data_IF_261125999945
#
_entry.id   IF_261125999945
#
_cell.length_a   1.000
_cell.length_b   1.000
_cell.length_c   1.000
_cell.angle_alpha   90.00
_cell.angle_beta   90.00
_cell.angle_gamma   90.00
#
_symmetry.space_group_name_H-M   'P 1'
#
loop_
_entity.id
_entity.type
_entity.pdbx_description
1 polymer ?
#
# COMPACT_ATOMS: atom_id res chain seq x y z
N UNK A 1 -9.37 -19.24 -6.69
CA UNK A 1 -9.66 -20.84 -6.59
C UNK A 1 -8.55 -21.40 -7.43
N UNK A 2 -7.18 -21.48 -6.89
CA UNK A 2 -6.06 -22.57 -8.17
C UNK A 2 -6.70 -23.73 -7.84
N UNK A 3 -7.10 -24.52 -9.16
CA UNK A 3 -7.33 -26.04 -9.59
C UNK A 3 -6.09 -26.56 -9.21
N UNK A 4 -5.62 -27.29 -8.62
CA UNK A 4 -4.60 -28.27 -8.24
C UNK A 4 -4.50 -28.74 -9.31
N UNK A 5 -3.53 -29.31 -10.39
CA UNK A 5 -2.85 -30.66 -11.33
C UNK A 5 -3.00 -32.07 -10.48
N UNK A 6 -3.45 -32.81 -11.22
CA UNK A 6 -3.52 -34.24 -10.51
C UNK A 6 -2.08 -34.83 -10.90
N UNK A 7 -1.30 -34.26 -11.48
CA UNK A 7 0.13 -34.34 -12.38
C UNK A 7 1.20 -33.67 -12.36
N UNK A 8 2.09 -33.62 -11.40
CA UNK A 8 3.45 -33.05 -11.47
C UNK A 8 3.38 -32.68 -13.74
N UNK A 9 4.17 -31.18 -13.59
CA UNK A 9 4.04 -30.68 -14.60
C UNK A 9 5.14 -30.83 -15.52
N UNK A 10 5.80 -31.93 -16.34
CA UNK A 10 6.93 -32.03 -17.42
C UNK A 10 6.79 -32.04 -18.49
N UNK A 11 7.57 -31.27 -18.99
CA UNK A 11 7.55 -30.84 -20.71
C UNK A 11 9.23 -31.57 -21.09
N UNK A 12 8.81 -32.25 -21.80
CA UNK A 12 10.40 -32.60 -22.99
C UNK A 12 10.52 -31.70 -23.98
N UNK A 13 11.38 -31.63 -24.01
CA UNK A 13 11.39 -30.69 -25.21
C UNK A 13 13.02 -30.69 -26.02
N UNK A 14 12.89 -31.12 -27.11
CA UNK A 14 14.34 -31.50 -27.67
C UNK A 14 14.78 -29.79 -28.33
N UNK A 15 15.84 -29.70 -28.29
CA UNK A 15 16.62 -28.77 -28.68
C UNK A 15 18.24 -28.50 -28.85
N UNK A 16 18.66 -28.28 -30.06
CA UNK A 16 20.26 -28.39 -30.68
C UNK A 16 20.98 -29.66 -30.08
N UNK A 17 20.08 -31.36 -30.19
CA UNK A 17 20.82 -32.08 -30.09
C UNK A 17 20.33 -32.78 -28.44
N UNK A 18 20.01 -31.67 -27.35
CA UNK A 18 19.64 -32.47 -26.29
C UNK A 18 18.18 -32.48 -26.21
N UNK A 19 17.67 -33.16 -25.50
CA UNK A 19 16.70 -33.04 -24.44
C UNK A 19 16.38 -32.55 -23.25
N UNK A 20 15.56 -31.51 -23.39
CA UNK A 20 15.90 -31.08 -22.12
C UNK A 20 14.37 -31.31 -20.88
N UNK A 21 14.31 -31.67 -19.63
CA UNK A 21 13.29 -32.22 -19.06
C UNK A 21 12.95 -30.59 -17.97
N UNK A 22 11.62 -30.05 -18.57
CA UNK A 22 11.46 -28.61 -17.84
C UNK A 22 10.11 -29.35 -16.77
N UNK A 23 10.43 -28.88 -15.68
CA UNK A 23 9.45 -29.27 -14.56
C UNK A 23 8.91 -27.83 -14.43
N UNK A 24 7.21 -27.61 -14.33
CA UNK A 24 6.23 -26.59 -14.83
C UNK A 24 5.48 -26.64 -13.32
N UNK A 25 5.98 -25.93 -12.51
CA UNK A 25 4.73 -25.60 -11.67
C UNK A 25 4.18 -24.03 -11.67
N UNK A 26 3.06 -23.48 -11.29
CA UNK A 26 2.13 -22.67 -11.03
C UNK A 26 2.07 -22.25 -9.55
N UNK A 27 2.41 -20.80 -9.37
CA UNK A 27 2.23 -19.81 -8.24
C UNK A 27 2.34 -20.44 -7.19
N UNK A 28 1.59 -20.78 -6.70
CA UNK A 28 1.90 -21.26 -4.67
C UNK A 28 2.03 -22.84 -5.20
N UNK A 29 2.76 -23.52 -6.48
CA UNK A 29 3.00 -24.74 -6.13
C UNK A 29 4.57 -24.92 -5.31
N UNK A 30 4.73 -23.02 -5.22
CA UNK A 30 6.34 -23.60 -5.13
C UNK A 30 6.47 -23.42 -3.65
N UNK A 31 5.39 -23.03 -3.34
CA UNK A 31 5.31 -22.87 -1.52
C UNK A 31 4.99 -23.82 -0.77
N UNK A 32 6.44 -24.56 -0.35
CA UNK A 32 6.07 -26.26 -0.11
C UNK A 32 7.00 -26.00 1.67
N UNK A 33 7.68 -24.84 1.80
CA UNK A 33 8.64 -24.84 3.01
C UNK A 33 7.74 -24.43 3.76
N UNK A 34 7.07 -24.81 4.64
CA UNK A 34 6.15 -24.00 5.97
C UNK A 34 7.28 -23.39 6.32
N UNK A 35 8.55 -23.79 6.69
CA UNK A 35 9.65 -23.37 7.77
C UNK A 35 9.64 -21.88 7.89
N UNK A 36 9.78 -21.20 6.17
CA UNK A 36 9.96 -20.28 5.27
C UNK A 36 9.06 -19.15 5.34
N UNK A 37 7.40 -19.99 5.27
CA UNK A 37 6.91 -18.65 5.18
C UNK A 37 5.69 -18.89 6.44
N UNK A 38 5.31 -20.05 7.44
CA UNK A 38 4.58 -20.04 8.53
C UNK A 38 3.44 -21.03 8.55
N UNK A 39 3.29 -21.28 7.34
CA UNK A 39 1.81 -21.69 7.12
C UNK A 39 2.16 -22.98 5.76
N UNK A 40 1.60 -23.94 5.78
CA UNK A 40 1.27 -25.16 5.03
C UNK A 40 0.07 -24.79 4.34
N UNK A 41 0.90 -24.62 2.70
CA UNK A 41 -0.66 -24.10 2.20
C UNK A 41 -1.11 -25.74 1.47
N UNK A 42 -2.65 -25.75 1.71
CA UNK A 42 -2.47 -27.16 1.85
C UNK A 42 -2.59 -28.46 0.43
N UNK A 43 -2.45 -29.60 1.31
CA UNK A 43 -2.08 -30.83 0.41
C UNK A 43 -0.56 -31.15 -0.42
N UNK A 44 -0.69 -31.87 -0.97
CA UNK A 44 0.95 -32.42 -1.46
C UNK A 44 2.19 -31.60 -1.58
N UNK A 45 3.08 -31.92 -2.28
CA UNK A 45 4.40 -31.46 -2.65
C UNK A 45 4.66 -31.25 -3.98
N UNK A 46 4.22 -30.32 -4.62
CA UNK A 46 4.65 -30.09 -5.82
C UNK A 46 5.76 -30.38 -6.31
N UNK A 47 6.94 -29.96 -5.60
CA UNK A 47 8.07 -29.73 -6.27
C UNK A 47 8.74 -30.94 -5.62
N UNK A 48 8.65 -31.73 -4.16
CA UNK A 48 8.86 -33.28 -4.32
C UNK A 48 8.32 -34.13 -5.04
N UNK A 49 7.29 -34.20 -5.67
CA UNK A 49 6.76 -34.99 -6.92
C UNK A 49 7.65 -34.62 -8.10
N UNK A 50 7.82 -33.19 -8.89
CA UNK A 50 9.05 -33.04 -9.38
C UNK A 50 10.47 -33.72 -9.45
N UNK A 51 11.12 -33.67 -8.06
CA UNK A 51 12.44 -34.40 -7.99
C UNK A 51 12.28 -35.71 -8.39
N UNK A 52 11.38 -36.38 -8.11
CA UNK A 52 11.49 -37.63 -8.93
C UNK A 52 11.62 -37.84 -10.15
N UNK A 53 11.39 -36.89 -10.99
CA UNK A 53 11.15 -36.57 -12.54
C UNK A 53 12.61 -36.23 -12.84
N UNK A 54 12.99 -35.57 -11.94
CA UNK A 54 14.87 -35.34 -12.36
C UNK A 54 14.56 -34.01 -13.30
N UNK A 55 14.08 -32.73 -13.37
CA UNK A 55 14.14 -31.72 -14.01
C UNK A 55 15.60 -31.17 -14.38
N UNK A 56 15.92 -30.51 -15.45
CA UNK A 56 16.76 -29.56 -16.20
C UNK A 56 16.50 -28.30 -15.46
N UNK A 57 15.64 -28.45 -15.09
CA UNK A 57 15.12 -26.87 -15.05
C UNK A 57 13.59 -26.33 -14.84
N UNK A 58 13.59 -25.67 -13.56
CA UNK A 58 11.96 -25.51 -12.88
C UNK A 58 11.28 -24.38 -13.43
N UNK A 59 10.59 -24.06 -14.02
CA UNK A 59 9.78 -23.13 -14.64
C UNK A 59 8.57 -22.70 -13.66
N UNK A 60 8.85 -21.32 -13.16
CA UNK A 60 7.37 -21.01 -12.05
C UNK A 60 6.56 -19.99 -12.42
N UNK A 61 5.23 -19.83 -12.94
CA UNK A 61 4.64 -19.38 -14.16
C UNK A 61 3.36 -18.42 -12.57
N UNK A 62 3.61 -17.32 -11.92
CA UNK A 62 3.49 -16.79 -10.68
C UNK A 62 2.49 -15.31 -10.89
N UNK A 63 0.93 -15.24 -10.59
CA UNK A 63 0.59 -14.03 -10.37
C UNK A 63 0.59 -13.45 -8.89
N UNK A 64 1.67 -13.69 -8.40
CA UNK A 64 1.66 -13.77 -6.93
C UNK A 64 1.83 -12.03 -6.33
N UNK A 65 0.69 -11.26 -5.84
CA UNK A 65 0.51 -9.68 -5.60
C UNK A 65 1.60 -9.56 -4.54
N UNK A 66 2.13 -8.74 -4.63
CA UNK A 66 2.85 -7.24 -3.68
C UNK A 66 2.21 -7.79 -2.75
N UNK A 67 3.35 -7.83 -1.26
CA UNK A 67 3.29 -7.22 -0.16
C UNK A 67 4.67 -6.90 0.78
N UNK A 68 4.34 -6.10 1.72
CA UNK A 68 5.94 -5.75 2.10
C UNK A 68 6.99 -6.82 2.51
N UNK A 69 8.14 -7.28 2.59
CA UNK A 69 9.03 -8.18 2.60
C UNK A 69 8.64 -9.76 1.62
N UNK A 70 7.64 -9.48 1.02
CA UNK A 70 7.28 -11.25 0.01
C UNK A 70 8.61 -10.70 -1.37
N UNK A 71 9.34 -10.38 -1.64
CA UNK A 71 10.34 -10.14 -2.50
C UNK A 71 11.43 -10.98 -2.10
N UNK A 72 11.79 -11.25 -0.53
CA UNK A 72 12.72 -11.63 0.18
C UNK A 72 12.10 -13.24 0.20
N UNK A 73 10.76 -13.67 0.61
CA UNK A 73 10.19 -14.64 0.59
C UNK A 73 10.28 -15.69 -0.57
N UNK A 74 9.82 -14.85 -1.98
CA UNK A 74 9.83 -15.82 -3.15
C UNK A 74 11.27 -15.87 -3.67
N UNK A 75 12.70 -14.95 -3.16
CA UNK A 75 13.72 -15.73 -3.33
C UNK A 75 14.00 -16.71 -2.76
N UNK A 76 13.81 -17.03 -1.01
CA UNK A 76 14.03 -17.56 -0.45
C UNK A 76 13.77 -19.33 -0.76
N UNK A 77 12.00 -19.64 -1.29
CA UNK A 77 11.37 -20.12 -1.55
C UNK A 77 11.74 -21.04 -2.91
N UNK A 78 12.39 -20.00 -3.99
CA UNK A 78 12.29 -20.34 -5.27
C UNK A 78 14.21 -21.45 -4.63
N UNK A 79 15.35 -20.41 -4.01
CA UNK A 79 15.97 -21.32 -3.27
C UNK A 79 16.12 -22.82 -2.93
N UNK A 80 15.51 -22.81 -2.12
CA UNK A 80 15.07 -23.95 -1.61
C UNK A 80 14.48 -25.03 -2.17
N UNK A 81 13.69 -24.91 -3.23
CA UNK A 81 13.31 -25.38 -4.18
C UNK A 81 14.34 -25.69 -5.40
N UNK A 82 15.00 -24.90 -5.52
CA UNK A 82 16.49 -25.15 -6.69
C UNK A 82 17.64 -25.78 -5.92
N UNK A 83 17.66 -25.58 -4.77
CA UNK A 83 18.50 -26.54 -3.97
C UNK A 83 18.42 -28.59 -3.97
N UNK A 84 16.92 -28.26 -3.99
CA UNK A 84 16.16 -29.59 -3.73
C UNK A 84 15.90 -30.38 -4.61
N UNK A 85 15.55 -29.87 -5.70
CA UNK A 85 15.91 -30.41 -7.55
C UNK A 85 17.29 -30.44 -8.05
N UNK A 86 17.93 -29.95 -7.45
CA UNK A 86 19.71 -29.35 -7.96
C UNK A 86 19.59 -29.14 -9.41
N UNK A 87 18.24 -28.17 -9.43
CA UNK A 87 18.64 -27.44 -11.04
C UNK A 87 18.06 -25.97 -10.40
N UNK A 88 18.09 -25.41 -11.58
CA UNK A 88 17.90 -23.99 -11.80
C UNK A 88 16.17 -23.55 -11.74
N UNK A 89 16.15 -22.30 -11.05
CA UNK A 89 14.61 -21.86 -11.02
C UNK A 89 14.52 -20.40 -11.78
N UNK A 90 13.25 -20.88 -12.51
CA UNK A 90 13.13 -19.32 -13.42
C UNK A 90 11.75 -19.04 -12.57
N UNK A 91 11.93 -18.16 -11.80
CA UNK A 91 10.49 -17.42 -11.45
C UNK A 91 10.32 -16.54 -12.45
N UNK A 92 8.59 -16.48 -12.54
CA UNK A 92 8.41 -15.09 -13.90
C UNK A 92 6.99 -15.03 -12.90
N UNK A 93 6.81 -13.79 -12.50
CA UNK A 93 5.99 -12.83 -11.63
C UNK A 93 5.41 -11.97 -12.71
N UNK A 94 3.44 -11.90 -12.61
CA UNK A 94 3.28 -10.89 -13.49
C UNK A 94 3.20 -9.28 -12.94
N UNK A 95 3.32 -8.72 -13.68
CA UNK A 95 3.54 -7.28 -13.53
C UNK A 95 1.80 -6.24 -13.67
N UNK A 96 1.69 -5.32 -12.95
CA UNK A 96 0.27 -4.40 -13.44
C UNK A 96 -0.75 -4.45 -11.70
N UNK A 97 -1.11 -3.62 -11.86
CA UNK A 97 -2.30 -3.24 -10.60
C UNK A 97 -3.55 -3.80 -11.27
N UNK A 98 -4.95 -4.79 -10.41
CA UNK A 98 -6.19 -5.10 -10.89
C UNK A 98 -6.75 -4.72 -9.63
N UNK A 99 -7.88 -3.81 -9.89
CA UNK A 99 -8.50 -3.53 -8.24
C UNK A 99 -7.44 -3.43 -6.87
N UNK A 100 -7.79 -3.94 -5.99
CA UNK A 100 -6.47 -3.67 -4.90
C UNK A 100 -5.34 -4.31 -5.05
N UNK A 101 -5.01 -5.41 -5.96
CA UNK A 101 -3.78 -6.15 -6.32
C UNK A 101 -2.85 -5.54 -6.89
N UNK A 102 -1.65 -5.37 -6.45
CA UNK A 102 -0.45 -4.97 -7.61
C UNK A 102 0.64 -6.42 -7.28
N UNK A 103 0.93 -6.30 -8.55
CA UNK A 103 1.71 -7.27 -8.99
C UNK A 103 3.26 -7.05 -9.62
N UNK A 104 4.12 -6.79 -8.69
CA UNK A 104 5.27 -5.92 -8.47
C UNK A 104 6.78 -6.75 -9.60
N UNK A 105 5.98 -7.94 -10.45
CA UNK A 105 7.38 -8.13 -11.16
C UNK A 105 8.29 -8.81 -10.39
N UNK A 106 9.41 -8.15 -10.77
CA UNK A 106 10.92 -8.55 -10.34
C UNK A 106 11.04 -9.97 -10.11
N UNK A 107 10.50 -10.73 -11.50
CA UNK A 107 11.12 -12.09 -11.82
C UNK A 107 12.31 -12.18 -11.99
N UNK A 108 12.63 -13.15 -12.03
CA UNK A 108 14.49 -13.58 -11.60
C UNK A 108 14.79 -14.94 -12.05
N UNK A 109 16.10 -15.26 -12.54
CA UNK A 109 16.75 -16.56 -12.26
C UNK A 109 17.35 -16.77 -10.74
N UNK A 110 17.36 -18.30 -10.51
CA UNK A 110 18.17 -18.63 -9.36
C UNK A 110 18.79 -20.08 -9.66
N UNK A 111 20.21 -20.71 -9.47
CA UNK A 111 21.29 -21.41 -9.88
C UNK A 111 20.27 -22.58 -8.58
N UNK A 112 21.02 -24.09 -8.93
CA UNK A 112 21.02 -24.54 -7.70
C UNK A 112 21.64 -24.62 -6.37
N UNK A 113 22.48 -23.71 -6.83
CA UNK A 113 22.90 -23.53 -5.66
C UNK A 113 22.41 -22.20 -4.40
N UNK A 114 21.58 -21.60 -5.16
CA UNK A 114 20.88 -20.59 -4.19
C UNK A 114 21.00 -19.17 -4.79
N UNK A 115 21.89 -19.02 -5.70
CA UNK A 115 22.35 -18.00 -5.51
C UNK A 115 21.24 -17.53 -7.06
N UNK A 116 20.96 -16.09 -6.73
CA UNK A 116 20.30 -15.52 -8.27
C UNK A 116 21.18 -14.60 -9.18
N UNK A 117 21.10 -15.34 -10.15
CA UNK A 117 21.83 -15.06 -11.52
C UNK A 117 21.67 -14.58 -12.65
N UNK A 118 20.17 -13.95 -12.29
CA UNK A 118 19.00 -12.74 -13.31
C UNK A 118 18.23 -12.44 -12.47
N UNK A 119 18.16 -10.56 -12.34
CA UNK A 119 16.68 -10.44 -11.87
C UNK A 119 16.54 -9.55 -12.98
N UNK A 120 14.89 -9.27 -13.23
CA UNK A 120 14.66 -8.24 -14.06
C UNK A 120 14.32 -7.40 -13.02
N UNK A 121 13.44 -6.40 -13.96
CA UNK A 121 12.80 -5.05 -13.32
C UNK A 121 12.07 -5.21 -12.13
N UNK A 122 11.59 -4.35 -11.27
CA UNK A 122 9.98 -4.30 -9.93
C UNK A 122 8.99 -2.85 -10.88
N UNK A 123 8.05 -3.46 -10.64
CA UNK A 123 6.96 -2.67 -11.12
C UNK A 123 6.78 -2.59 -12.70
N UNK A 124 7.57 -3.10 -13.69
CA UNK A 124 7.51 -2.52 -14.73
C UNK A 124 7.96 -3.85 -15.34
N UNK A 125 7.23 -3.34 -16.70
CA UNK A 125 7.45 -4.61 -17.64
C UNK A 125 9.02 -4.89 -18.32
N UNK A 126 9.70 -6.44 -18.12
CA UNK A 126 11.21 -6.24 -18.46
C UNK A 126 10.98 -7.53 -19.57
N UNK A 127 11.95 -7.74 -20.66
CA UNK A 127 11.82 -9.04 -20.84
C UNK A 127 13.64 -9.64 -21.07
N UNK A 128 14.43 -10.28 -20.84
CA UNK A 128 15.52 -10.76 -20.49
C UNK A 128 15.79 -11.91 -21.22
N UNK A 129 16.68 -12.50 -21.77
CA UNK A 129 17.19 -13.63 -21.96
C UNK A 129 18.55 -14.64 -21.13
N UNK A 130 18.07 -15.29 -20.48
CA UNK A 130 19.08 -16.25 -20.00
C UNK A 130 19.66 -17.25 -20.33
N UNK A 131 20.72 -17.25 -20.48
CA UNK A 131 21.45 -18.39 -21.53
C UNK A 131 22.16 -19.45 -20.22
N UNK A 132 21.42 -20.74 -20.58
CA UNK A 132 22.04 -21.43 -19.76
C UNK A 132 23.25 -22.49 -19.99
N UNK A 133 23.94 -22.07 -20.69
CA UNK A 133 25.17 -22.38 -21.34
C UNK A 133 26.41 -21.19 -20.57
N UNK A 134 26.05 -19.79 -20.25
CA UNK A 134 26.89 -18.65 -19.76
C UNK A 134 26.77 -18.46 -18.40
N UNK A 135 26.62 -19.18 -17.64
CA UNK A 135 26.92 -18.75 -16.13
C UNK A 135 28.09 -17.76 -15.81
N UNK A 136 26.57 -16.51 -15.73
CA UNK A 136 28.10 -15.48 -14.90
C UNK A 136 28.18 -15.76 -13.54
N UNK A 137 29.57 -14.91 -13.11
CA UNK A 137 30.09 -15.60 -12.10
C UNK A 137 29.19 -14.88 -10.71
N UNK A 138 29.58 -14.94 -9.65
CA UNK A 138 28.96 -15.75 -7.85
C UNK A 138 28.18 -14.75 -8.05
N UNK A 139 28.26 -13.62 -8.45
CA UNK A 139 27.45 -11.86 -7.83
C UNK A 139 26.25 -12.36 -7.32
N UNK A 140 25.49 -11.96 -6.13
CA UNK A 140 24.32 -12.89 -5.67
C UNK A 140 24.00 -11.17 -5.77
N UNK A 141 22.68 -10.84 -6.87
CA UNK A 141 22.06 -9.13 -7.10
C UNK A 141 21.19 -9.30 -5.90
N UNK A 142 21.67 -7.71 -5.49
CA UNK A 142 21.04 -7.56 -4.10
C UNK A 142 19.22 -7.16 -4.01
N UNK A 143 18.83 -7.10 -3.40
CA UNK A 143 17.11 -6.74 -3.68
C UNK A 143 17.03 -5.23 -3.25
N UNK A 144 16.31 -4.45 -4.14
CA UNK A 144 15.96 -2.74 -3.89
C UNK A 144 15.52 -2.82 -2.42
N UNK A 145 15.80 -1.13 -1.65
CA UNK A 145 15.33 -1.28 -0.47
C UNK A 145 13.90 -1.02 -0.25
N UNK A 146 13.41 -1.83 0.71
CA UNK A 146 11.71 -2.15 0.76
C UNK A 146 11.11 -1.09 0.64
N UNK A 147 11.52 0.56 1.04
CA UNK A 147 10.93 1.66 0.50
C UNK A 147 10.71 2.16 -0.81
N UNK A 148 12.08 1.87 -1.80
CA UNK A 148 11.75 1.70 -3.09
C UNK A 148 10.80 0.96 -3.69
N UNK A 149 10.80 -0.40 -3.71
CA UNK A 149 9.36 -1.24 -4.13
C UNK A 149 8.28 -1.01 -3.13
N UNK A 150 8.02 -0.66 -2.39
CA UNK A 150 6.88 0.05 -1.70
C UNK A 150 6.37 1.18 -2.79
N UNK A 151 7.28 2.24 -2.75
CA UNK A 151 7.00 3.79 -3.92
C UNK A 151 6.92 2.98 -5.33
N UNK A 152 7.51 2.03 -5.84
CA UNK A 152 7.17 2.14 -7.30
C UNK A 152 5.91 1.01 -7.26
N UNK A 153 5.83 0.14 -6.21
CA UNK A 153 3.88 -0.65 -6.27
C UNK A 153 2.86 0.42 -6.00
N UNK A 154 3.18 1.09 -4.94
CA UNK A 154 1.94 2.03 -4.72
C UNK A 154 1.58 3.10 -6.86
N UNK A 155 2.99 3.66 -7.00
CA UNK A 155 2.63 4.42 -8.52
C UNK A 155 2.04 3.57 -9.36
N UNK A 156 2.74 2.08 -9.72
CA UNK A 156 1.92 0.85 -10.33
C UNK A 156 0.77 0.80 -9.92
N UNK A 157 0.00 0.90 -8.84
CA UNK A 157 -1.02 0.63 -8.71
C UNK A 157 -2.20 1.65 -9.16
N UNK A 158 -1.67 2.88 -8.30
CA UNK A 158 -2.29 3.60 -9.12
C UNK A 158 -2.56 3.85 -10.51
N UNK A 159 -1.48 4.26 -10.96
CA UNK A 159 -1.66 4.23 -12.25
C UNK A 159 -2.14 3.70 -13.11
N UNK A 160 -2.29 1.98 -13.29
CA UNK A 160 -3.40 1.13 -13.64
C UNK A 160 -4.96 1.16 -13.51
N UNK A 161 -5.16 1.00 -11.92
CA UNK A 161 -6.14 1.49 -11.64
C UNK A 161 -6.81 2.85 -12.24
N UNK A 162 -6.08 4.12 -12.17
CA UNK A 162 -7.07 5.22 -12.88
C UNK A 162 -7.00 4.77 -14.32
N UNK A 163 -6.19 3.92 -15.18
CA UNK A 163 -6.21 3.74 -16.70
C UNK A 163 -6.93 2.97 -16.99
N UNK A 164 -7.49 1.45 -15.93
CA UNK A 164 -8.34 0.92 -16.31
C UNK A 164 -9.68 1.26 -15.92
N UNK A 165 -9.78 2.27 -15.13
CA UNK A 165 -11.24 2.83 -15.22
C UNK A 165 -11.58 4.35 -15.69
N UNK A 166 -10.60 4.19 -16.36
CA UNK A 166 -10.79 5.62 -18.44
C UNK A 166 -10.60 6.89 -17.12
N UNK A 167 -9.65 6.79 -16.01
CA UNK A 167 -9.35 8.36 -15.62
C UNK A 167 -7.85 8.75 -16.18
N UNK A 168 -7.49 10.12 -16.27
CA UNK A 168 -6.66 10.10 -17.03
C UNK A 168 -5.94 11.28 -15.78
N UNK A 169 -7.03 11.82 -15.17
CA UNK A 169 -6.50 13.26 -13.93
C UNK A 169 -7.04 12.89 -12.73
N UNK A 170 -6.31 13.46 -11.97
CA UNK A 170 -6.69 13.35 -10.17
C UNK A 170 -6.68 14.22 -9.56
N UNK A 171 -7.48 14.12 -8.47
CA UNK A 171 -8.11 15.74 -7.44
C UNK A 171 -7.55 15.03 -6.23
N UNK A 172 -6.94 15.83 -5.38
CA UNK A 172 -6.76 15.73 -4.00
C UNK A 172 -6.97 16.14 -2.93
N UNK A 173 -7.89 16.55 -1.66
CA UNK A 173 -7.40 17.61 -0.60
C UNK A 173 -5.66 17.80 -0.25
N UNK A 174 -5.25 18.77 -0.21
CA UNK A 174 -4.06 19.29 0.67
C UNK A 174 -4.36 19.66 1.36
N UNK A 175 -3.79 19.43 2.45
CA UNK A 175 -4.25 19.56 4.37
C UNK A 175 -2.85 20.36 4.62
N UNK A 176 -1.66 20.15 4.01
CA UNK A 176 0.03 20.45 4.86
C UNK A 176 0.24 18.62 6.00
N UNK A 177 -0.54 17.83 6.39
CA UNK A 177 -0.15 16.84 6.58
C UNK A 177 0.27 16.26 5.93
N UNK A 178 1.06 14.58 6.67
CA UNK A 178 2.06 13.67 5.90
C UNK A 178 1.37 12.81 5.19
N UNK A 179 0.02 12.19 5.08
CA UNK A 179 -1.11 11.63 4.18
C UNK A 179 -0.98 12.07 2.98
N UNK A 180 -1.36 13.38 3.52
CA UNK A 180 -1.91 14.06 1.77
C UNK A 180 -0.62 14.22 0.96
N UNK A 181 -0.19 14.99 2.12
CA UNK A 181 1.72 14.99 0.67
C UNK A 181 2.17 13.69 0.00
N UNK A 182 2.20 12.99 0.97
CA UNK A 182 2.57 11.20 0.25
C UNK A 182 0.90 10.86 -1.04
N UNK A 183 0.04 11.36 -0.60
CA UNK A 183 -0.90 11.05 -1.86
C UNK A 183 -0.54 11.97 -3.05
N UNK A 184 -0.39 13.04 -2.80
CA UNK A 184 0.29 14.22 -3.63
C UNK A 184 1.57 13.08 -4.79
N UNK A 185 2.59 13.20 -3.90
CA UNK A 185 3.67 12.88 -4.55
C UNK A 185 3.44 11.46 -5.11
N UNK A 186 2.65 10.23 -4.98
CA UNK A 186 2.22 8.87 -5.80
C UNK A 186 1.18 9.67 -7.01
N UNK A 187 0.34 10.60 -6.55
CA UNK A 187 -0.71 10.67 -8.04
C UNK A 187 0.76 11.44 -8.97
N UNK A 188 1.70 12.89 -8.41
CA UNK A 188 2.49 13.07 -10.02
C UNK A 188 3.21 12.03 -10.40
N UNK A 189 3.67 11.24 -9.26
CA UNK A 189 4.64 10.01 -10.13
C UNK A 189 3.75 8.91 -11.09
N UNK A 190 2.41 8.41 -10.73
CA UNK A 190 1.74 7.92 -11.14
C UNK A 190 1.21 8.22 -12.30
N UNK A 191 0.61 9.51 -12.86
CA UNK A 191 -0.24 10.50 -13.80
C UNK A 191 0.39 11.66 -14.48
N UNK A 192 1.36 12.08 -13.92
CA UNK A 192 2.09 13.41 -14.19
C UNK A 192 1.98 14.18 -13.59
N UNK A 193 2.73 15.12 -13.47
CA UNK A 193 2.06 16.68 -12.40
C UNK A 193 0.92 17.45 -13.02
N UNK A 194 1.28 17.39 -14.28
CA UNK A 194 0.51 18.13 -15.28
C UNK A 194 -0.47 17.42 -15.10
N UNK A 195 -1.39 16.57 -14.43
CA UNK A 195 -2.38 15.44 -14.62
C UNK A 195 -2.95 15.59 -13.03
N UNK A 196 -2.29 16.33 -12.19
CA UNK A 196 -3.05 15.91 -10.89
C UNK A 196 -3.25 17.64 -10.16
N UNK A 197 -4.25 17.69 -9.58
CA UNK A 197 -4.72 19.25 -8.75
C UNK A 197 -4.97 18.57 -7.50
N UNK A 198 -4.33 19.63 -6.55
CA UNK A 198 -4.67 19.90 -5.27
C UNK A 198 -5.61 20.76 -4.96
N UNK A 199 -6.48 20.36 -4.17
CA UNK A 199 -7.35 21.56 -3.08
C UNK A 199 -7.39 21.92 -1.84
N UNK A 200 -6.73 23.16 -1.64
CA UNK A 200 -6.64 23.69 -0.30
C UNK A 200 -7.97 24.21 0.50
N UNK A 201 -8.38 23.47 0.84
CA UNK A 201 -9.79 24.40 1.82
C UNK A 201 -9.63 24.23 3.45
N UNK A 202 -8.75 25.80 3.37
CA UNK A 202 -8.82 26.21 5.06
C UNK A 202 -10.08 26.56 5.83
N UNK A 203 -10.07 25.75 6.78
CA UNK A 203 -11.15 26.67 8.07
C UNK A 203 -10.41 27.57 8.66
N UNK A 204 -11.33 28.23 9.49
CA UNK A 204 -10.57 29.13 10.72
C UNK A 204 -9.52 28.44 11.79
N UNK A 205 -9.52 27.30 11.52
CA UNK A 205 -8.78 26.40 12.85
C UNK A 205 -7.51 26.44 11.57
N UNK A 206 -7.59 26.25 10.68
CA UNK A 206 -6.32 25.71 9.87
C UNK A 206 -5.03 26.62 10.06
N UNK A 207 -3.46 26.16 10.56
CA UNK A 207 -2.49 26.87 10.54
C UNK A 207 -2.08 27.42 9.40
N UNK A 208 -1.71 29.03 9.32
CA UNK A 208 -1.20 28.96 7.98
C UNK A 208 0.16 28.30 7.59
N UNK A 209 0.99 27.44 8.90
CA UNK A 209 2.18 26.67 8.08
C UNK A 209 1.72 25.80 7.22
N UNK A 210 0.52 24.97 7.59
CA UNK A 210 -0.37 24.12 7.03
C UNK A 210 -0.35 24.25 5.49
N UNK A 211 -0.56 25.69 5.27
CA UNK A 211 -1.15 26.45 3.70
C UNK A 211 0.02 26.42 3.07
N UNK A 212 1.23 27.19 3.62
CA UNK A 212 2.59 27.16 2.99
C UNK A 212 3.32 25.89 2.59
N UNK A 213 2.97 24.94 3.85
CA UNK A 213 3.58 23.80 3.40
C UNK A 213 2.98 22.91 2.29
N UNK A 214 1.59 23.14 2.19
CA UNK A 214 1.13 22.36 0.84
C UNK A 214 1.51 23.00 -0.03
N UNK A 215 1.43 24.35 -0.25
CA UNK A 215 1.57 25.27 -1.45
C UNK A 215 3.12 25.08 -1.83
N UNK A 216 4.13 24.87 -1.08
CA UNK A 216 5.68 24.71 -0.92
C UNK A 216 5.61 23.21 -1.90
N UNK A 217 5.14 22.36 -1.27
CA UNK A 217 5.15 20.66 -1.65
C UNK A 217 4.74 20.32 -3.25
N UNK A 218 3.26 21.34 -3.29
CA UNK A 218 2.94 21.85 -5.02
C UNK A 218 4.00 22.13 -5.81
N UNK A 219 4.55 23.21 -5.42
CA UNK A 219 5.29 23.86 -6.11
C UNK A 219 6.95 22.95 -6.46
N UNK A 220 7.37 21.85 -5.63
CA UNK A 220 8.61 21.44 -5.62
C UNK A 220 7.71 20.23 -6.58
N UNK A 221 6.51 19.73 -6.48
CA UNK A 221 6.03 18.58 -7.76
C UNK A 221 5.36 19.39 -8.69
N UNK A 222 5.55 20.33 -9.01
CA UNK A 222 4.78 20.77 -10.18
C UNK A 222 3.48 20.88 -10.77
N UNK A 223 2.73 20.77 -9.10
CA UNK A 223 0.82 20.26 -9.45
C UNK A 223 0.32 21.69 -9.41
N UNK A 224 -0.96 21.24 -10.09
CA UNK A 224 -1.88 22.23 -10.17
C UNK A 224 -2.72 22.71 -8.82
N UNK A 225 -2.79 23.76 -7.82
CA UNK A 225 -3.29 24.08 -6.81
C UNK A 225 -4.78 25.42 -6.77
N UNK A 226 -5.71 24.73 -6.15
CA UNK A 226 -6.78 25.68 -6.28
C UNK A 226 -6.93 25.91 -4.25
N UNK A 227 -7.63 27.33 -4.23
CA UNK A 227 -8.36 27.09 -2.26
C UNK A 227 -9.39 27.23 -2.66
N UNK A 228 -10.52 27.15 -1.57
CA UNK A 228 -11.58 27.15 -1.30
C UNK A 228 -11.68 27.37 0.20
N UNK A 229 -11.61 28.35 0.71
CA UNK A 229 -12.44 28.67 2.36
C UNK A 229 -13.35 28.24 2.26
N UNK A 230 -13.14 27.26 3.60
CA UNK A 230 -14.75 26.35 4.14
C UNK A 230 -15.69 27.55 5.05
N UNK A 231 -15.28 28.64 5.75
CA UNK A 231 -15.86 29.71 6.87
C UNK A 231 -17.01 29.89 6.22
N UNK A 232 -17.80 30.31 5.27
CA UNK A 232 -18.62 30.82 4.74
C UNK A 232 -19.67 29.56 4.82
N UNK A 233 -19.28 28.19 4.16
CA UNK A 233 -20.14 27.46 4.18
C UNK A 233 -20.58 26.37 5.65
N UNK A 234 -19.01 26.70 6.70
CA UNK A 234 -19.59 26.40 8.17
C UNK A 234 -20.48 27.17 8.59
N UNK A 235 -20.18 28.39 8.43
CA UNK A 235 -21.27 29.68 8.99
C UNK A 235 -22.62 29.47 8.71
N UNK A 236 -23.59 28.87 6.92
CA UNK A 236 -24.29 28.54 6.99
C UNK A 236 -25.04 27.08 7.52
N UNK A 237 -24.34 26.62 7.92
CA UNK A 237 -24.85 24.88 8.64
C UNK A 237 -25.00 25.56 9.73
N UNK A 238 -24.13 26.34 10.81
CA UNK A 238 -24.37 26.60 11.68
C UNK A 238 -25.12 27.49 11.76
N UNK A 239 -26.02 28.54 10.78
CA UNK A 239 -27.53 29.28 11.03
C UNK A 239 -28.60 27.33 10.71
N UNK A 240 -28.34 26.70 9.77
CA UNK A 240 -29.32 25.79 9.22
C UNK A 240 -29.47 24.83 10.04
N UNK A 241 -28.91 24.84 11.42
CA UNK A 241 -28.47 23.77 12.26
C UNK A 241 -29.36 23.86 13.57
N UNK A 242 -28.91 25.41 13.82
CA UNK A 242 -29.25 25.97 14.77
C UNK A 242 -30.35 25.45 15.72
N UNK A 243 -31.72 26.12 14.99
CA UNK A 243 -32.46 25.57 15.29
C UNK A 243 -33.22 23.96 15.66
N UNK A 244 -32.96 22.95 15.09
CA UNK A 244 -32.71 21.60 14.74
C UNK A 244 -31.82 20.70 16.53
N UNK A 245 -30.86 21.97 16.15
CA UNK A 245 -30.39 21.36 17.86
C UNK A 245 -29.87 21.89 19.12
N UNK A 246 -31.28 22.68 18.79
CA UNK A 246 -31.43 23.89 20.20
C UNK A 246 -30.06 24.60 20.20
N UNK A 247 -29.42 24.91 19.54
CA UNK A 247 -27.54 25.78 19.66
C UNK A 247 -26.93 25.28 18.14
N UNK A 248 -25.67 26.14 18.01
CA UNK A 248 -24.78 25.73 17.03
C UNK A 248 -24.08 24.46 17.53
N UNK A 249 -23.76 23.55 15.65
CA UNK A 249 -23.33 22.29 15.96
C UNK A 249 -21.78 22.17 16.67
N UNK A 250 -21.57 21.34 17.83
CA UNK A 250 -20.91 21.49 18.61
C UNK A 250 -19.79 20.29 19.04
N UNK A 251 -18.38 20.82 19.58
CA UNK A 251 -17.34 18.92 19.52
C UNK A 251 -17.34 18.26 18.03
N UNK A 252 -17.69 16.88 18.39
CA UNK A 252 -17.69 15.81 16.78
C UNK A 252 -18.46 16.46 16.13
N UNK A 253 -19.72 16.43 16.08
CA UNK A 253 -20.73 17.56 15.40
C UNK A 253 -19.81 18.04 14.12
N UNK A 254 -19.25 19.11 15.03
CA UNK A 254 -18.45 20.94 14.23
C UNK A 254 -17.60 20.06 13.64
N UNK A 255 -16.64 19.49 13.89
CA UNK A 255 -15.46 18.58 13.78
C UNK A 255 -15.56 17.62 12.22
N UNK A 256 -16.75 16.92 12.68
CA UNK A 256 -17.43 15.77 11.08
C UNK A 256 -17.79 17.01 10.29
N UNK A 257 -18.59 17.99 10.41
CA UNK A 257 -19.34 18.82 9.32
C UNK A 257 -18.50 19.50 8.69
N UNK A 258 -17.44 19.48 9.58
CA UNK A 258 -16.27 20.43 8.24
C UNK A 258 -15.53 19.43 7.70
N UNK A 259 -15.15 17.87 8.02
CA UNK A 259 -14.58 16.88 7.37
C UNK A 259 -16.14 17.08 5.83
N UNK A 260 -17.21 16.73 6.43
CA UNK A 260 -18.40 16.82 5.21
C UNK A 260 -18.35 17.61 4.27
N UNK A 261 -17.78 18.75 4.44
CA UNK A 261 -18.01 19.99 3.91
C UNK A 261 -17.06 20.02 2.60
N UNK A 262 -15.85 19.40 3.12
CA UNK A 262 -14.27 19.44 2.49
C UNK A 262 -14.97 18.11 1.14
N UNK A 263 -15.33 16.91 1.62
CA UNK A 263 -15.39 16.31 0.77
C UNK A 263 -16.67 16.62 0.05
N UNK A 264 -17.71 17.13 0.46
CA UNK A 264 -18.23 17.71 -0.79
C UNK A 264 -17.99 18.53 -1.36
N UNK A 265 -16.99 19.04 -1.35
CA UNK A 265 -16.85 20.63 -2.84
C UNK A 265 -15.32 19.48 -3.21
N UNK A 266 -14.82 18.49 -2.52
CA UNK A 266 -14.09 18.04 -3.79
C UNK A 266 -14.95 16.70 -4.64
N UNK A 267 -15.74 16.41 -4.11
CA UNK A 267 -16.54 15.21 -5.28
C UNK A 267 -17.08 16.21 -6.21
N UNK A 268 -17.45 17.49 -5.96
CA UNK A 268 -18.40 18.38 -6.76
C UNK A 268 -17.50 18.78 -8.08
N UNK A 269 -15.89 19.01 -7.42
CA UNK A 269 -15.04 19.27 -8.71
C UNK A 269 -14.68 17.98 -8.77
N UNK A 270 -14.39 16.82 -8.60
CA UNK A 270 -13.85 15.68 -9.51
C UNK A 270 -15.21 15.11 -9.91
N UNK A 271 -16.09 15.37 -10.04
CA UNK A 271 -17.71 15.17 -10.65
C UNK A 271 -17.30 16.54 -12.21
N UNK A 272 -17.51 17.48 -12.17
CA UNK A 272 -17.32 18.41 -12.94
C UNK A 272 -16.07 18.20 -13.51
N UNK A 273 -15.03 17.88 -13.49
CA UNK A 273 -13.81 17.70 -14.52
C UNK A 273 -13.75 16.70 -15.01
N UNK A 274 -14.38 15.32 -14.06
CA UNK A 274 -13.91 14.06 -14.63
C UNK A 274 -12.18 13.15 -14.18
N UNK A 275 -12.26 13.76 -12.90
CA UNK A 275 -11.29 13.17 -12.12
C UNK A 275 -11.40 12.05 -11.20
N UNK A 276 -10.27 11.59 -11.09
CA UNK A 276 -10.45 10.58 -10.16
C UNK A 276 -10.17 11.03 -8.55
N UNK A 277 -11.14 11.04 -7.11
CA UNK A 277 -10.80 11.78 -6.27
C UNK A 277 -9.90 11.01 -5.12
N UNK A 278 -9.03 11.24 -4.83
CA UNK A 278 -8.12 10.39 -4.32
C UNK A 278 -8.42 10.68 -2.92
N UNK A 279 -8.07 9.49 -2.00
CA UNK A 279 -8.62 9.82 -0.46
C UNK A 279 -7.12 10.01 0.33
N UNK A 280 -6.93 10.02 1.30
CA UNK A 280 -5.72 10.70 2.01
C UNK A 280 -5.60 9.52 3.17
N UNK A 281 -6.55 9.00 3.55
CA UNK A 281 -6.66 8.06 4.95
C UNK A 281 -5.65 6.64 4.98
N UNK A 282 -5.19 6.67 5.65
CA UNK A 282 -4.10 5.55 6.08
C UNK A 282 -4.64 4.07 6.80
N UNK A 283 -3.93 3.13 7.08
CA UNK A 283 -4.67 2.11 7.13
C UNK A 283 -4.74 2.35 8.49
N UNK A 284 -3.94 2.70 9.93
CA UNK A 284 -4.15 2.97 11.09
C UNK A 284 -5.17 3.89 11.92
N UNK A 285 -5.82 4.73 10.60
CA UNK A 285 -6.88 5.79 11.04
C UNK A 285 -8.07 4.95 10.71
N UNK A 286 -8.14 4.08 9.54
CA UNK A 286 -9.20 3.41 8.77
C UNK A 286 -9.23 2.29 10.28
N UNK A 287 -8.08 1.59 11.08
CA UNK A 287 -8.31 0.47 11.79
C UNK A 287 -9.29 1.18 12.97
N UNK A 288 -8.68 2.29 13.86
CA UNK A 288 -9.28 2.40 14.84
C UNK A 288 -10.74 3.62 14.43
N UNK A 289 -10.87 4.01 13.26
CA UNK A 289 -11.77 4.68 13.10
C UNK A 289 -11.89 6.05 13.14
N UNK A 290 -10.50 6.94 12.95
CA UNK A 290 -10.26 7.92 12.92
C UNK A 290 -10.55 8.38 12.14
N UNK A 291 -11.43 8.79 11.00
CA UNK A 291 -12.13 9.28 10.07
C UNK A 291 -13.77 9.42 10.10
N UNK A 292 -14.60 10.19 9.01
CA UNK A 292 -15.38 11.17 8.70
C UNK A 292 -16.02 10.13 7.82
N UNK A 293 -17.08 9.20 8.14
CA UNK A 293 -18.16 9.19 6.70
C UNK A 293 -18.56 10.01 6.37
N UNK A 294 -18.49 9.99 4.46
CA UNK A 294 -18.96 11.37 3.64
C UNK A 294 -18.22 12.67 3.43
N UNK A 295 -16.85 12.54 4.64
CA UNK A 295 -16.57 13.41 5.16
C UNK A 295 -14.58 13.00 3.91
N UNK A 296 -13.32 12.93 5.02
CA UNK A 296 -11.90 12.47 4.92
C UNK A 296 -11.49 11.08 4.20
N UNK A 297 -13.22 10.23 4.44
CA UNK A 297 -12.94 8.78 3.40
C UNK A 297 -13.46 9.10 2.49
N UNK A 298 -14.16 10.35 1.64
CA UNK A 298 -14.51 10.61 -0.21
C UNK A 298 -13.25 10.11 -0.72
N UNK A 299 -13.77 9.52 -1.76
CA UNK A 299 -12.86 9.27 -3.13
C UNK A 299 -13.05 7.95 -3.57
N UNK A 300 -12.56 7.91 -4.55
CA UNK A 300 -12.63 6.64 -5.94
C UNK A 300 -11.54 5.55 -5.20
N UNK A 301 -10.36 6.11 -4.82
CA UNK A 301 -9.50 4.91 -4.35
C UNK A 301 -8.53 5.74 -3.47
N UNK A 302 -7.93 5.02 -2.19
CA UNK A 302 -7.49 5.40 -1.12
C UNK A 302 -6.25 4.51 -1.08
N UNK A 303 -4.66 5.03 -1.24
CA UNK A 303 -4.04 4.93 -2.64
C UNK A 303 -2.96 4.29 -0.88
N UNK A 304 -3.69 5.32 -0.65
CA UNK A 304 -2.39 4.83 1.18
C UNK A 304 -3.26 3.92 2.01
N UNK A 305 -4.49 3.29 2.06
CA UNK A 305 -5.31 2.96 2.95
C UNK A 305 -4.91 1.68 3.20
N UNK A 306 -3.54 1.09 2.92
CA UNK A 306 -3.17 0.02 3.47
C UNK A 306 -1.87 -0.12 4.12
N UNK A 307 -1.29 1.40 4.45
CA UNK A 307 -0.30 1.68 4.79
C UNK A 307 -0.68 2.04 6.29
N UNK A 308 0.58 1.48 6.97
CA UNK A 308 0.41 2.05 8.78
C UNK A 308 0.82 3.48 8.41
N UNK A 309 0.43 4.76 9.89
CA UNK A 309 0.93 5.72 9.88
C UNK A 309 2.66 5.47 9.93
N UNK A 310 3.13 4.97 10.78
CA UNK A 310 4.05 4.38 10.92
C UNK A 310 5.14 4.20 9.41
N UNK A 311 4.51 3.96 8.84
CA UNK A 311 4.97 3.37 7.35
C UNK A 311 5.06 4.37 6.28
N UNK A 312 4.13 5.42 6.26
CA UNK A 312 3.88 7.01 5.58
C UNK A 312 4.74 7.60 6.18
N UNK A 313 5.10 8.01 7.55
CA UNK A 313 6.22 8.61 7.86
C UNK A 313 7.70 7.85 7.31
N UNK A 314 7.78 6.37 7.49
CA UNK A 314 9.14 6.01 7.05
C UNK A 314 9.38 6.05 5.33
N UNK A 315 8.43 6.26 4.66
CA UNK A 315 8.27 5.89 3.22
C UNK A 315 8.61 7.98 2.99
N UNK A 316 7.67 8.92 3.48
CA UNK A 316 8.21 9.75 3.03
C UNK A 316 9.75 10.25 3.94
N UNK A 317 10.28 10.21 4.85
CA UNK A 317 11.54 10.23 5.27
C UNK A 317 12.51 9.58 3.88
N UNK A 318 12.48 8.52 3.67
CA UNK A 318 13.36 7.80 2.65
C UNK A 318 12.63 8.76 1.23
N UNK A 319 12.08 8.84 0.91
CA UNK A 319 11.47 9.96 -0.46
C UNK A 319 12.38 11.00 -0.17
N UNK A 320 12.84 11.24 0.86
CA UNK A 320 13.59 13.21 0.84
C UNK A 320 15.29 13.07 1.11
N UNK A 321 15.54 11.29 1.22
CA UNK A 321 16.71 10.67 1.20
C UNK A 321 17.65 10.91 -0.27
N UNK A 322 18.80 10.90 0.38
CA UNK A 322 19.56 10.50 -1.10
C UNK A 322 19.62 8.62 -1.70
N UNK A 323 19.24 8.17 -0.98
CA UNK A 323 18.49 6.98 -1.39
C UNK A 323 18.10 6.62 -2.31
N UNK A 324 16.87 7.48 -1.96
CA UNK A 324 15.33 7.66 -3.38
C UNK A 324 15.69 8.52 -4.49
N UNK A 325 17.10 8.78 -4.53
CA UNK A 325 17.17 9.92 -5.85
C UNK A 325 16.97 8.94 -7.39
N UNK A 326 17.55 7.87 -7.35
CA UNK A 326 17.32 6.73 -8.63
C UNK A 326 16.02 6.25 -8.86
N UNK A 327 15.44 6.05 -7.67
CA UNK A 327 13.91 5.37 -7.97
C UNK A 327 13.45 6.73 -8.02
N UNK A 328 12.96 8.03 -7.45
CA UNK A 328 12.61 9.83 -7.72
C UNK A 328 12.33 9.70 -9.26
N UNK A 329 13.83 9.60 -9.96
CA UNK A 329 14.71 9.66 -11.29
C UNK A 329 13.45 8.93 -12.04
N UNK A 330 13.38 7.53 -11.83
CA UNK A 330 12.39 6.35 -12.40
C UNK A 330 11.26 6.73 -12.47
N UNK A 331 10.44 7.38 -11.63
CA UNK A 331 9.60 7.90 -11.31
C UNK A 331 8.80 9.10 -12.07
N UNK A 332 9.92 10.09 -12.60
CA UNK A 332 9.53 10.93 -13.37
C UNK A 332 9.58 12.29 -12.14
N UNK A 333 10.08 11.75 -10.95
CA UNK A 333 9.72 12.66 -9.81
C UNK A 333 11.18 13.91 -9.61
N UNK A 334 11.66 14.75 -9.31
CA UNK A 334 12.41 15.83 -9.15
C UNK A 334 13.79 14.53 -7.95
N UNK A 335 15.10 14.34 -8.71
CA UNK A 335 15.67 13.52 -8.19
C UNK A 335 16.93 14.25 -6.91
N UNK A 336 16.87 15.51 -7.01
CA UNK A 336 17.77 16.14 -5.51
C UNK A 336 16.69 16.87 -4.41
N UNK A 337 16.92 17.75 -4.13
CA UNK A 337 16.59 18.24 -2.95
C UNK A 337 15.68 17.46 -2.38
N UNK A 338 14.59 17.67 -1.31
CA UNK A 338 13.93 17.62 -0.39
C UNK A 338 12.38 17.44 -1.07
N UNK A 339 11.37 16.58 -1.75
CA UNK A 339 10.76 16.36 -2.45
C UNK A 339 9.04 16.52 -1.15
N UNK A 340 9.28 15.69 0.46
CA UNK A 340 7.96 16.36 0.70
C UNK A 340 7.80 17.40 1.80
N UNK A 341 9.77 17.69 2.22
CA UNK A 341 10.12 18.33 2.92
C UNK A 341 10.09 18.35 4.64
N UNK A 342 10.98 18.45 5.58
CA UNK A 342 11.40 18.72 6.59
C UNK A 342 10.00 19.22 7.31
N UNK A 343 9.45 20.20 7.37
CA UNK A 343 8.34 20.87 8.06
C UNK A 343 7.04 20.23 7.90
N UNK A 344 6.86 19.33 6.86
CA UNK A 344 5.50 18.29 6.93
C UNK A 344 6.01 16.86 7.42
N UNK A 345 6.90 16.41 7.52
CA UNK A 345 7.56 15.35 8.18
C UNK A 345 8.05 15.48 9.61
N UNK A 346 8.45 16.94 9.65
CA UNK A 346 8.20 16.70 11.29
C UNK A 346 7.04 17.72 11.59
N UNK A 347 5.90 17.87 11.33
CA UNK A 347 4.62 18.20 12.05
C UNK A 347 4.16 16.78 12.49
N UNK A 348 3.48 17.29 14.16
CA UNK A 348 2.85 16.28 14.87
C UNK A 348 1.38 15.88 14.01
N UNK A 349 1.06 14.90 14.02
CA UNK A 349 -0.11 14.39 13.10
C UNK A 349 -1.17 15.34 13.91
N UNK A 350 -2.21 16.00 12.95
CA UNK A 350 -3.44 16.84 13.38
C UNK A 350 -4.14 16.85 12.30
N UNK A 351 -5.83 16.96 12.43
CA UNK A 351 -6.65 16.76 11.76
C UNK A 351 -6.99 18.14 11.56
N UNK A 352 -6.83 18.92 12.26
CA UNK A 352 -7.03 20.75 11.83
C UNK A 352 -8.58 21.15 12.25
N UNK A 353 -9.33 20.01 12.82
CA UNK A 353 -10.49 21.14 12.94
C UNK A 353 -11.42 21.17 14.47
N UNK A 354 -10.60 22.04 15.16
CA UNK A 354 -10.58 22.40 15.92
C UNK A 354 -9.04 23.60 16.56
N UNK A 355 -8.80 24.38 17.73
CA UNK A 355 -7.98 25.04 17.67
C UNK A 355 -6.80 23.92 18.36
N UNK A 356 -5.16 23.67 18.43
CA UNK A 356 -4.60 23.32 18.89
C UNK A 356 -4.75 21.22 18.89
N UNK A 357 -5.46 21.01 17.88
CA UNK A 357 -5.57 19.67 17.76
C UNK A 357 -4.76 18.54 17.63
N UNK A 358 -4.73 17.16 18.52
CA UNK A 358 -3.80 16.47 18.37
C UNK A 358 -4.02 14.96 17.64
N UNK A 359 -3.66 14.29 17.14
CA UNK A 359 -4.18 12.72 17.35
C UNK A 359 -4.36 12.04 18.38
N UNK A 360 -3.16 12.60 19.38
CA UNK A 360 -2.66 11.47 20.45
C UNK A 360 -3.78 12.37 21.67
N UNK A 361 -4.07 13.06 21.65
CA UNK A 361 -5.23 13.63 22.41
C UNK A 361 -6.60 12.35 22.10
N UNK A 362 -6.85 11.57 20.80
CA UNK A 362 -7.87 10.54 20.96
C UNK A 362 -7.06 9.23 20.76
N UNK A 363 -6.43 9.37 20.20
CA UNK A 363 -5.49 7.63 19.86
C UNK A 363 -4.25 7.62 21.11
N UNK A 364 -3.58 6.70 21.20
CA UNK A 364 -2.27 6.11 21.57
C UNK A 364 -1.13 6.78 20.59
N UNK A 365 -0.25 6.70 20.71
CA UNK A 365 0.81 7.04 20.31
C UNK A 365 1.03 6.15 18.63
N UNK A 366 1.25 6.45 17.53
CA UNK A 366 1.76 5.57 16.81
C UNK A 366 2.72 4.51 16.59
N UNK A 367 3.24 4.74 17.11
CA UNK A 367 4.76 3.99 17.29
C UNK A 367 4.16 2.57 18.48
N UNK A 368 3.34 2.62 18.98
CA UNK A 368 2.23 1.95 20.42
C UNK A 368 1.35 1.37 19.35
N UNK A 369 0.28 2.44 18.70
CA UNK A 369 -1.10 1.81 18.15
C UNK A 369 -0.44 0.72 16.99
N UNK A 370 0.55 1.30 15.65
CA UNK A 370 0.37 0.41 14.80
C UNK A 370 1.42 -1.03 14.85
N UNK A 371 2.57 -0.97 15.74
CA UNK A 371 2.81 -2.34 16.05
C UNK A 371 1.49 -3.43 16.89
N UNK A 372 0.40 -3.00 17.47
CA UNK A 372 -0.72 -3.61 18.27
C UNK A 372 -1.50 -3.98 16.73
N UNK A 373 -2.14 -2.81 15.75
CA UNK A 373 -2.84 -3.12 14.50
C UNK A 373 -2.10 -4.01 14.16
N UNK A 374 -1.19 -4.09 13.58
CA UNK A 374 -0.10 -5.13 12.89
C UNK A 374 -0.34 -6.55 13.51
N UNK A 375 -0.18 -7.12 14.86
CA UNK A 375 -0.52 -7.99 15.32
C UNK A 375 -2.07 -8.55 15.50
N UNK A 376 -2.82 -8.01 15.50
CA UNK A 376 -4.17 -8.24 15.54
C UNK A 376 -4.77 -8.10 14.48
N UNK A 377 -4.21 -7.65 13.44
CA UNK A 377 -4.74 -7.37 11.91
C UNK A 377 -4.15 -8.77 10.75
N UNK A 378 -2.74 -8.57 11.19
CA UNK A 378 -1.93 -9.38 9.93
C UNK A 378 -1.54 -10.90 10.64
N UNK A 379 -1.35 -10.58 12.17
CA UNK A 379 -0.49 -11.89 12.69
C UNK A 379 -2.01 -12.87 13.21
N UNK A 380 -3.01 -12.33 13.51
CA UNK A 380 -4.37 -12.33 13.60
C UNK A 380 -4.22 -12.54 15.74
N UNK A 381 -3.56 -12.62 16.36
CA UNK A 381 -3.48 -12.57 17.55
C UNK A 381 -4.49 -12.15 18.42
N UNK A 382 -4.76 -12.34 19.71
CA UNK A 382 -5.81 -11.66 20.42
C UNK A 382 -5.12 -11.16 21.65
N UNK A 383 -6.15 -10.23 21.96
CA UNK A 383 -5.72 -9.27 22.60
C UNK A 383 -4.93 -10.27 24.21
N UNK A 384 -5.75 -11.58 24.96
CA UNK A 384 -5.22 -12.31 25.75
C UNK A 384 -3.84 -12.98 25.07
N UNK A 385 -3.35 -12.93 23.84
CA UNK A 385 -1.83 -13.49 23.64
C UNK A 385 -0.63 -12.19 24.04
N UNK A 386 -1.64 -11.03 23.34
CA UNK A 386 -0.72 -9.74 23.31
C UNK A 386 -0.37 -9.44 24.81
N UNK A 387 -1.13 -9.43 25.98
CA UNK A 387 -0.96 -9.62 26.96
C UNK A 387 -0.02 -9.92 27.30
N UNK A 388 -0.28 -11.77 26.88
CA UNK A 388 0.98 -12.58 27.79
C UNK A 388 2.13 -12.18 27.31
N UNK A 389 2.27 -11.67 25.92
CA UNK A 389 3.93 -11.23 25.73
C UNK A 389 3.98 -9.70 26.40
N UNK A 390 3.27 -9.25 27.15
CA UNK A 390 3.94 -8.42 28.15
C UNK A 390 2.92 -6.62 26.95
N UNK A 391 1.98 -6.87 26.09
CA UNK A 391 1.65 -5.91 26.22
C UNK A 391 0.68 -5.31 27.48
N UNK A 392 0.48 -3.88 27.70
CA UNK A 392 -0.48 -3.60 28.54
C UNK A 392 -2.02 -3.57 28.34
N UNK A 393 -2.64 -4.21 29.26
CA UNK A 393 -3.87 -5.03 28.98
C UNK A 393 -5.33 -3.55 28.59
N UNK A 394 -5.41 -2.46 29.28
CA UNK A 394 -6.20 -1.35 29.24
C UNK A 394 -6.15 -1.07 27.33
N UNK A 395 -4.42 -1.41 27.22
CA UNK A 395 -4.13 -0.51 25.91
C UNK A 395 -4.71 -1.49 24.98
N UNK A 396 -4.56 -2.68 25.05
CA UNK A 396 -4.77 -3.95 24.00
C UNK A 396 -6.19 -3.74 23.64
N UNK A 397 -6.91 -4.13 24.99
CA UNK A 397 -8.66 -3.84 25.13
C UNK A 397 -9.12 -2.78 24.08
N UNK A 398 -8.29 -1.53 24.63
CA UNK A 398 -8.65 -0.19 24.12
C UNK A 398 -8.69 -0.36 22.33
N UNK A 399 -7.67 -0.97 21.74
CA UNK A 399 -7.89 -0.89 20.42
C UNK A 399 -8.01 -1.67 19.94
N UNK A 400 -8.29 -3.15 20.76
CA UNK A 400 -9.58 -4.18 20.09
C UNK A 400 -10.81 -3.17 19.74
N UNK A 401 -11.54 -2.97 20.73
CA UNK A 401 -12.32 -2.23 21.08
C UNK A 401 -12.73 -1.33 19.77
N UNK A 402 -11.57 -0.27 19.69
CA UNK A 402 -11.73 0.91 18.32
C UNK A 402 -11.78 -0.20 17.18
N UNK A 403 -11.16 -1.33 16.79
CA UNK A 403 -10.88 -1.68 15.68
C UNK A 403 -12.05 -2.50 15.48
N UNK A 404 -13.18 -3.32 16.28
CA UNK A 404 -14.36 -3.45 16.41
C UNK A 404 -15.10 -2.62 15.66
N UNK A 405 -15.53 -1.28 16.73
CA UNK A 405 -16.27 -0.61 16.52
C UNK A 405 -16.48 0.34 14.98
N UNK A 406 -15.18 0.45 14.37
CA UNK A 406 -14.94 0.77 13.20
C UNK A 406 -15.24 -0.05 12.05
N UNK A 407 -15.83 -1.02 12.37
CA UNK A 407 -15.75 -1.81 10.84
C UNK A 407 -16.87 -1.29 9.66
N UNK A 408 -18.26 -0.48 10.65
CA UNK A 408 -19.18 0.18 9.60
C UNK A 408 -18.62 1.02 8.94
N UNK A 409 -17.51 1.26 9.54
CA UNK A 409 -16.94 2.91 8.61
C UNK A 409 -16.48 1.95 7.23
N UNK A 410 -15.19 1.20 7.98
CA UNK A 410 -14.61 0.43 6.41
C UNK A 410 -15.06 0.19 6.01
N UNK A 411 -16.17 -0.55 6.08
CA UNK A 411 -17.54 -0.94 5.04
C UNK A 411 -17.38 -0.08 3.74
N UNK A 412 -17.76 1.25 3.70
CA UNK A 412 -18.28 2.77 3.11
C UNK A 412 -16.69 3.73 2.66
N UNK A 413 -15.40 2.87 3.10
CA UNK A 413 -14.01 3.14 2.44
C UNK A 413 -14.42 2.96 1.18
N UNK A 414 -13.59 3.56 0.43
CA UNK A 414 -12.80 3.71 -1.04
C UNK A 414 -11.98 2.34 -0.81
N UNK A 415 -12.17 1.71 -2.42
CA UNK A 415 -11.35 0.72 -2.85
C UNK A 415 -9.72 0.67 -2.26
N UNK A 416 -8.48 0.58 -2.14
CA UNK A 416 -7.69 0.33 -1.38
C UNK A 416 -6.67 0.07 -2.13
N UNK A 417 -5.31 -0.08 -2.14
CA UNK A 417 -4.09 -0.89 -2.47
C UNK A 417 -3.28 -1.86 -1.64
N UNK A 418 -3.52 -2.59 -1.25
CA UNK A 418 -3.06 -3.94 -0.95
C UNK A 418 -1.49 -3.87 -0.95
N UNK A 419 -0.73 -3.54 0.63
CA UNK A 419 0.30 -3.28 0.18
C UNK A 419 0.97 -4.50 1.12
N UNK A 420 0.00 -4.93 2.25
CA UNK A 420 0.41 -5.49 3.60
C UNK A 420 0.23 -6.78 3.36
N UNK A 421 0.68 -7.47 4.26
CA UNK A 421 -0.31 -9.45 4.19
C UNK A 421 -1.37 -9.35 4.30
N UNK A 422 -2.36 -8.62 5.30
CA UNK A 422 -3.94 -8.31 5.23
C UNK A 422 -4.38 -6.91 5.42
N UNK A 423 -4.82 -6.83 4.21
CA UNK A 423 -5.50 -5.51 3.50
C UNK A 423 -7.11 -5.38 4.62
N UNK A 424 -7.74 -4.33 4.50
CA UNK A 424 -9.00 -4.44 4.41
C UNK A 424 -10.16 -4.28 3.51
N UNK A 425 -11.43 -4.44 3.30
CA UNK A 425 -12.20 -4.73 2.02
C UNK A 425 -11.97 -6.58 2.02
N UNK A 426 -11.31 -6.60 0.67
CA UNK A 426 -11.31 -8.37 0.36
C UNK A 426 -10.75 -9.06 1.61
N UNK A 427 -9.71 -8.55 2.13
CA UNK A 427 -9.02 -9.75 2.96
C UNK A 427 -9.15 -9.37 4.31
N UNK A 428 -9.81 -9.02 4.75
CA UNK A 428 -10.27 -8.72 6.23
C UNK A 428 -11.51 -7.79 6.42
N UNK A 429 -12.50 -8.87 7.16
CA UNK A 429 -13.86 -8.41 7.37
C UNK A 429 -14.38 -9.10 8.84
N UNK A 430 -14.88 -7.97 9.73
CA UNK A 430 -15.36 -8.00 10.96
C UNK A 430 -17.56 -8.06 10.75
N UNK A 431 -17.86 -8.51 12.09
CA UNK A 431 -19.00 -8.59 12.08
C UNK A 431 -19.56 -7.10 12.24
N UNK A 432 -20.61 -6.46 11.28
CA UNK A 432 -20.89 -5.22 11.77
C UNK A 432 -21.72 -5.27 13.09
N UNK A 433 -22.61 -5.56 13.01
CA UNK A 433 -23.53 -5.95 14.01
C UNK A 433 -23.24 -7.06 15.23
N UNK A 434 -22.05 -6.77 16.27
CA UNK A 434 -21.81 -7.62 17.22
C UNK A 434 -21.61 -6.78 18.45
N UNK A 435 -22.56 -7.82 19.34
CA UNK A 435 -22.66 -6.90 20.58
C UNK A 435 -20.91 -7.01 21.06
N UNK A 436 -20.19 -5.71 21.87
CA UNK A 436 -19.11 -5.87 22.11
C UNK A 436 -18.51 -6.58 23.13
#
# INVERSE_FOLDING_TARGET
>A
MCIRRQQPGLLELEHGGRRWRLGINICEDLWVEEELHGQRLRGGDPVGELQALRPDLLLNLSASPFAQGKAQLRRRLAAAAAARLGCPVVYVNQVGGNDELVFDGGSFVVAATGAVRLQLDWAEPDLQVWDTALDPARTTIPLPDPEDLLLRTLVLGLRDYARKCGFRRALLGLSGGIDSALVAVLAAAALGPGNVQALLMPSPWSSAGSIEDSLALAQRLGIATGTVPIAALMAGFDAALNEPLAGPPAGLTAENLQSRIRGTLLMALANQQGQLLLSTGNKSELAVGYCTLYGDMNGGLAVIGDLYKTSVFRLCAWIDSPAAAACRQALGLPAEGELVGGAIREKPPSAELRPDQRDSDSLPDYDQLDPLLKALIEEQRSPEELIATGTDAALAERVQGLLRRAEFKRRQAAPLLKVSNRAFGSGWRMPIAAAG
#
